data_IF_331956358667
#
_entry.id   IF_331956358667
#
_cell.length_a   1.000
_cell.length_b   1.000
_cell.length_c   1.000
_cell.angle_alpha   90.00
_cell.angle_beta   90.00
_cell.angle_gamma   90.00
#
_symmetry.space_group_name_H-M   'P 1'
#
loop_
_entity.id
_entity.type
_entity.pdbx_description
1 polymer ?
#
# COMPACT_ATOMS: atom_id res chain seq x y z
N UNK A 1 -22.89 17.35 14.86
CA UNK A 1 -22.59 15.82 14.40
C UNK A 1 -22.69 14.73 15.44
N UNK A 2 -23.48 13.96 15.67
CA UNK A 2 -23.33 13.38 16.94
C UNK A 2 -22.10 12.40 17.36
N UNK A 3 -21.60 12.31 18.48
CA UNK A 3 -20.00 11.62 18.81
C UNK A 3 -20.02 10.00 18.00
N UNK A 4 -20.97 9.10 17.98
CA UNK A 4 -21.47 8.02 17.26
C UNK A 4 -20.78 8.11 15.66
N UNK A 5 -21.54 8.97 15.23
CA UNK A 5 -21.47 8.89 13.51
C UNK A 5 -20.20 9.43 13.17
N UNK A 6 -19.42 10.14 13.91
CA UNK A 6 -17.73 10.90 14.37
C UNK A 6 -17.18 9.72 14.23
N UNK A 7 -16.84 9.03 15.36
CA UNK A 7 -16.25 8.02 15.08
C UNK A 7 -16.51 7.04 14.34
N UNK A 8 -17.46 6.37 13.81
CA UNK A 8 -17.77 5.69 12.61
C UNK A 8 -17.18 6.28 11.26
N UNK A 9 -17.15 7.56 10.87
CA UNK A 9 -16.52 8.29 9.98
C UNK A 9 -15.31 7.95 9.89
N UNK A 10 -14.20 8.21 11.07
CA UNK A 10 -12.77 8.02 11.18
C UNK A 10 -12.42 6.33 10.96
N UNK A 11 -13.53 5.55 11.82
CA UNK A 11 -13.11 4.18 11.74
C UNK A 11 -12.96 3.71 10.16
N UNK A 12 -14.17 3.99 9.76
CA UNK A 12 -14.25 3.67 8.03
C UNK A 12 -12.72 4.38 7.26
N UNK A 13 -12.55 5.87 7.18
CA UNK A 13 -11.60 5.80 6.66
C UNK A 13 -10.40 5.26 7.04
N UNK A 14 -9.92 4.91 8.47
CA UNK A 14 -9.21 3.97 8.68
C UNK A 14 -8.90 2.17 8.55
N UNK A 15 -9.57 2.01 8.36
CA UNK A 15 -9.84 0.67 7.56
C UNK A 15 -10.11 0.47 6.39
N UNK A 16 -10.22 1.61 5.39
CA UNK A 16 -10.42 1.77 4.26
C UNK A 16 -9.06 1.95 3.74
N UNK A 17 -8.57 2.61 3.89
CA UNK A 17 -6.83 3.77 4.10
C UNK A 17 -6.00 2.49 4.55
N UNK A 18 -5.91 1.85 5.26
CA UNK A 18 -5.16 0.75 5.71
C UNK A 18 -4.24 -0.05 4.61
N UNK A 19 -3.06 0.34 5.04
CA UNK A 19 -1.54 -0.53 4.04
C UNK A 19 -1.98 -1.82 3.87
N UNK A 20 -2.20 -2.05 4.59
CA UNK A 20 -3.07 -3.76 4.09
C UNK A 20 -3.50 -4.04 3.13
N UNK A 21 -4.41 -2.52 2.53
CA UNK A 21 -5.28 -3.65 1.51
C UNK A 21 -5.06 -2.65 0.27
N UNK A 22 -3.72 -1.55 0.49
CA UNK A 22 -2.99 -1.03 -0.87
C UNK A 22 -2.68 -1.73 -1.84
N UNK A 23 -2.30 -3.22 -1.39
CA UNK A 23 -1.75 -4.46 -2.77
C UNK A 23 -2.92 -4.66 -3.68
N UNK A 24 -4.09 -4.93 -2.76
CA UNK A 24 -5.25 -5.22 -3.78
C UNK A 24 -6.10 -4.31 -4.27
N UNK A 25 -5.98 -3.13 -3.84
CA UNK A 25 -6.52 -1.99 -4.68
C UNK A 25 -5.92 -1.94 -5.64
N UNK A 26 -3.97 -1.79 -5.60
CA UNK A 26 -3.27 -1.58 -7.01
C UNK A 26 -3.50 -3.07 -7.97
N UNK A 27 -3.57 -4.55 -7.39
CA UNK A 27 -4.02 -5.22 -8.20
C UNK A 27 -5.21 -4.68 -9.02
N UNK A 28 -6.78 -4.40 -8.49
CA UNK A 28 -7.62 -4.37 -9.50
C UNK A 28 -7.67 -2.96 -10.03
N UNK A 29 -6.81 -2.23 -9.74
CA UNK A 29 -6.74 -0.88 -10.96
C UNK A 29 -5.59 -1.51 -12.07
N UNK A 30 -5.06 -2.45 -12.13
CA UNK A 30 -4.32 -2.97 -13.16
C UNK A 30 -5.99 -4.16 -14.19
N UNK A 31 -6.22 -4.51 -12.76
CA UNK A 31 -7.04 -5.67 -13.70
C UNK A 31 -8.39 -5.52 -14.31
N UNK A 32 -9.16 -4.15 -13.09
CA UNK A 32 -10.08 -3.61 -14.30
C UNK A 32 -9.88 -3.23 -15.86
N UNK A 33 -8.95 -3.46 -16.26
CA UNK A 33 -8.64 -3.67 -18.00
C UNK A 33 -7.99 -4.63 -18.36
N UNK A 34 -8.37 -5.65 -18.00
CA UNK A 34 -8.23 -6.98 -18.05
C UNK A 34 -9.44 -7.91 -18.17
N UNK A 35 -9.45 -9.22 -18.91
CA UNK A 35 -10.40 -10.33 -18.64
C UNK A 35 -10.25 -10.97 -17.57
N UNK A 36 -10.94 -11.57 -16.54
CA UNK A 36 -10.02 -12.63 -15.62
C UNK A 36 -10.01 -13.97 -15.72
N UNK A 37 -8.69 -14.49 -16.46
CA UNK A 37 -8.19 -15.61 -16.58
C UNK A 37 -8.00 -16.56 -15.13
N UNK A 38 -7.69 -17.53 -15.38
CA UNK A 38 -7.18 -18.60 -14.17
C UNK A 38 -5.97 -18.01 -13.95
N UNK A 39 -4.70 -17.70 -14.79
CA UNK A 39 -3.44 -16.75 -14.02
C UNK A 39 -3.69 -15.33 -13.29
N UNK A 40 -4.70 -14.81 -13.40
CA UNK A 40 -5.58 -13.48 -12.60
C UNK A 40 -5.98 -13.85 -11.40
N UNK A 41 -6.69 -14.96 -11.16
CA UNK A 41 -7.27 -15.50 -9.95
C UNK A 41 -5.86 -16.30 -9.11
N UNK A 42 -5.15 -16.24 -9.79
CA UNK A 42 -3.71 -17.16 -9.04
C UNK A 42 -2.83 -16.02 -8.64
N UNK A 43 -2.57 -14.67 -9.44
CA UNK A 43 -1.72 -13.59 -8.77
C UNK A 43 -3.00 -12.85 -7.64
N UNK A 44 -3.85 -12.99 -7.76
CA UNK A 44 -4.29 -12.10 -7.16
C UNK A 44 -4.60 -12.87 -5.59
N UNK A 45 -4.72 -14.33 -5.30
CA UNK A 45 -4.81 -15.42 -4.61
C UNK A 45 -3.26 -15.15 -3.62
N UNK A 46 -2.33 -14.95 -4.37
CA UNK A 46 -1.05 -15.16 -4.28
C UNK A 46 -0.94 -13.77 -3.50
N UNK A 47 -1.03 -12.43 -4.02
CA UNK A 47 -0.71 -11.11 -3.56
C UNK A 47 -1.65 -11.38 -1.99
N UNK A 48 -3.16 -11.92 -2.05
CA UNK A 48 -3.63 -11.76 -0.94
C UNK A 48 -3.36 -12.70 0.20
N UNK A 49 -2.82 -14.08 -0.15
CA UNK A 49 -2.00 -14.43 0.81
C UNK A 49 -0.69 -14.19 1.28
N UNK A 50 -0.02 -13.52 0.65
CA UNK A 50 1.56 -13.28 1.28
C UNK A 50 1.01 -11.51 1.71
N UNK A 51 0.87 -10.54 1.28
CA UNK A 51 0.37 -9.19 2.11
C UNK A 51 -0.85 -8.83 2.66
N UNK A 52 -1.97 -10.36 2.93
CA UNK A 52 -2.33 -9.67 3.60
C UNK A 52 -2.66 -10.39 4.95
N UNK A 53 -2.82 -11.64 4.39
CA UNK A 53 -3.31 -12.85 5.64
C UNK A 53 -1.84 -13.17 5.92
N UNK A 54 -0.96 -13.19 5.46
CA UNK A 54 0.70 -13.73 6.26
C UNK A 54 1.03 -12.59 7.38
N UNK A 55 0.76 -11.18 6.88
CA UNK A 55 0.66 -9.96 8.35
C UNK A 55 -0.32 -10.38 9.06
N UNK A 56 -1.53 -10.39 8.90
CA UNK A 56 -2.50 -10.73 9.79
C UNK A 56 -1.82 -12.08 10.88
N UNK A 57 -1.61 -12.99 10.40
CA UNK A 57 -1.06 -14.68 10.96
C UNK A 57 -0.08 -14.17 12.06
N UNK A 58 0.83 -13.41 11.18
CA UNK A 58 2.18 -12.96 12.04
C UNK A 58 2.44 -12.12 13.16
N UNK A 59 1.26 -11.03 12.61
CA UNK A 59 1.00 -9.83 13.81
C UNK A 59 0.33 -10.56 15.81
N UNK A 60 -0.61 -11.43 15.60
CA UNK A 60 -0.75 -11.84 17.31
C UNK A 60 0.92 -12.62 17.51
N UNK A 61 1.74 -13.10 16.85
CA UNK A 61 2.63 -14.03 17.10
C UNK A 61 3.86 -12.74 17.70
N UNK A 62 3.72 -11.64 16.98
CA UNK A 62 4.54 -10.39 17.18
C UNK A 62 4.13 -9.75 18.61
N UNK A 63 2.78 -10.28 18.70
CA UNK A 63 2.10 -9.35 19.86
C UNK A 63 2.68 -10.24 21.56
N UNK A 64 2.38 -11.74 21.09
CA UNK A 64 2.84 -12.76 22.17
C UNK A 64 3.97 -12.56 22.63
N UNK A 65 5.40 -12.08 21.42
CA UNK A 65 6.67 -12.57 21.54
C UNK A 65 7.33 -11.07 22.19
N UNK A 66 5.75 -10.22 22.84
CA UNK A 66 6.54 -8.36 23.53
C UNK A 66 6.64 -7.78 22.53
N UNK A 67 7.18 -8.12 21.18
CA UNK A 67 7.81 -7.07 20.06
C UNK A 67 6.70 -6.16 19.60
N UNK A 68 5.13 -6.18 19.68
CA UNK A 68 4.21 -5.58 19.34
C UNK A 68 3.22 -5.19 20.44
N UNK A 69 3.06 -4.13 20.95
CA UNK A 69 1.93 -3.86 21.80
C UNK A 69 0.45 -4.04 21.54
N UNK A 70 0.21 -3.27 20.22
CA UNK A 70 -1.06 -3.40 20.26
C UNK A 70 -1.20 -3.15 18.10
N UNK A 71 -2.03 -3.28 18.10
CA UNK A 71 -2.37 -3.60 16.07
C UNK A 71 -2.11 -2.21 15.78
N UNK A 72 -2.26 -1.06 16.63
CA UNK A 72 -2.05 0.78 15.98
C UNK A 72 -0.66 0.53 15.93
N UNK A 73 0.20 0.04 16.26
CA UNK A 73 1.94 0.23 16.35
C UNK A 73 2.13 1.82 16.50
N UNK A 74 1.42 2.26 17.74
CA UNK A 74 1.57 3.86 18.08
C UNK A 74 3.10 3.88 18.36
N UNK A 75 3.86 3.39 19.10
CA UNK A 75 5.19 3.62 19.21
C UNK A 75 6.36 3.20 18.56
N UNK A 76 6.75 4.26 17.85
CA UNK A 76 7.68 4.01 16.54
C UNK A 76 8.73 2.79 16.82
N UNK A 77 9.06 2.61 17.93
CA UNK A 77 10.38 1.20 18.32
C UNK A 77 9.33 -0.24 17.84
N UNK A 78 7.97 -0.64 18.09
CA UNK A 78 7.46 -1.67 17.60
C UNK A 78 7.38 -1.58 16.11
N UNK A 79 7.56 -0.44 15.14
CA UNK A 79 7.43 -0.75 14.02
C UNK A 79 8.40 -1.53 12.84
N UNK A 80 10.11 -1.41 13.77
CA UNK A 80 10.56 -2.58 12.62
C UNK A 80 10.70 -3.93 12.17
N UNK A 81 10.06 -4.57 13.56
CA UNK A 81 9.67 -5.59 13.38
C UNK A 81 8.21 -6.07 12.42
N UNK A 82 6.96 -5.59 12.36
CA UNK A 82 6.26 -5.40 11.36
C UNK A 82 6.59 -5.21 9.78
N UNK A 83 7.24 -4.05 9.55
CA UNK A 83 7.82 -3.17 8.59
C UNK A 83 9.03 -4.41 7.98
N UNK A 84 10.12 -5.14 8.71
CA UNK A 84 10.61 -5.50 8.07
C UNK A 84 10.01 -7.07 7.41
N UNK A 85 9.25 -7.82 8.54
CA UNK A 85 8.35 -8.66 7.81
C UNK A 85 7.73 -8.28 6.19
N UNK A 86 7.01 -6.90 6.52
CA UNK A 86 6.67 -6.74 4.89
C UNK A 86 7.61 -7.01 3.93
N UNK A 87 8.92 -6.08 4.45
CA UNK A 87 9.99 -5.93 3.26
C UNK A 87 10.34 -7.68 2.71
N UNK A 88 10.58 -8.25 3.19
CA UNK A 88 10.60 -9.48 3.36
C UNK A 88 9.50 -10.44 2.70
N UNK A 89 8.33 -10.19 2.75
CA UNK A 89 7.17 -10.92 1.98
C UNK A 89 6.78 -9.93 0.62
N UNK A 90 7.30 -8.92 0.15
CA UNK A 90 7.49 -7.77 -0.98
C UNK A 90 8.43 -8.42 -1.60
N UNK A 91 9.62 -8.60 -0.83
CA UNK A 91 10.84 -9.04 -1.98
C UNK A 91 10.55 -11.12 -2.70
N UNK A 92 9.71 -11.20 -1.42
CA UNK A 92 9.15 -12.63 -1.58
C UNK A 92 8.12 -12.50 -2.54
N UNK A 93 7.61 -11.91 -2.96
CA UNK A 93 6.86 -11.52 -4.28
C UNK A 93 7.05 -11.29 -5.67
N UNK A 94 7.75 -10.33 -5.34
CA UNK A 94 8.76 -9.76 -6.61
C UNK A 94 9.59 -10.88 -7.28
N UNK A 95 10.35 -11.78 -6.22
CA UNK A 95 11.22 -13.23 -6.57
C UNK A 95 10.46 -14.35 -7.51
N UNK A 96 9.11 -14.31 -6.48
CA UNK A 96 8.11 -15.85 -7.59
C UNK A 96 7.62 -15.23 -8.51
N UNK A 97 7.87 -13.91 -8.73
CA UNK A 97 7.10 -13.48 -10.15
C UNK A 97 8.18 -12.76 -11.16
N UNK A 98 9.68 -13.01 -10.82
CA UNK A 98 10.56 -13.03 -12.16
C UNK A 98 10.60 -14.38 -12.77
N UNK A 99 11.12 -14.03 -14.17
CA UNK A 99 11.25 -15.09 -15.54
C UNK A 99 12.39 -15.45 -15.12
N UNK A 100 13.82 -14.95 -14.71
CA UNK A 100 15.17 -15.05 -14.36
C UNK A 100 15.43 -15.74 -13.27
N UNK A 101 14.28 -16.61 -12.90
CA UNK A 101 14.78 -17.56 -11.45
C UNK A 101 15.15 -19.11 -12.30
N UNK A 102 15.53 -19.55 -11.43
CA UNK A 102 15.94 -21.21 -11.84
C UNK A 102 14.71 -22.34 -12.17
N UNK A 103 13.57 -21.73 -11.81
CA UNK A 103 12.04 -21.88 -11.83
C UNK A 103 11.30 -21.34 -12.34
N UNK A 104 10.22 -21.81 -13.04
CA UNK A 104 9.39 -20.98 -13.74
C UNK A 104 8.73 -20.14 -12.71
N UNK A 105 7.80 -18.84 -13.21
CA UNK A 105 7.44 -18.04 -12.56
C UNK A 105 6.02 -18.92 -12.15
N UNK A 106 6.12 -18.44 -10.87
CA UNK A 106 4.64 -18.97 -9.86
C UNK A 106 3.49 -18.17 -10.31
N UNK A 107 3.76 -16.70 -10.88
CA UNK A 107 2.89 -15.70 -10.70
C UNK A 107 3.33 -15.13 -11.96
N UNK A 108 2.48 -14.74 -12.95
CA UNK A 108 2.78 -14.33 -14.03
C UNK A 108 1.96 -12.30 -13.86
N UNK A 109 2.65 -11.58 -13.07
CA UNK A 109 2.24 -9.91 -12.76
C UNK A 109 2.58 -9.33 -14.31
N UNK A 110 1.37 -8.45 -13.94
CA UNK A 110 1.18 -7.90 -15.35
C UNK A 110 2.52 -6.46 -14.92
N UNK A 111 3.02 -6.25 -16.03
CA UNK A 111 4.46 -5.07 -16.06
C UNK A 111 4.55 -3.80 -15.05
N UNK A 112 3.09 -3.53 -15.23
CA UNK A 112 2.97 -2.56 -14.43
C UNK A 112 2.50 -2.65 -13.39
N UNK A 113 2.03 -3.90 -12.76
CA UNK A 113 1.67 -4.14 -11.18
C UNK A 113 3.15 -4.44 -10.72
N UNK A 114 4.24 -4.95 -11.62
CA UNK A 114 5.50 -5.34 -10.83
C UNK A 114 6.34 -4.63 -10.40
N UNK A 115 6.43 -3.28 -11.44
CA UNK A 115 6.91 -2.16 -10.73
C UNK A 115 6.09 -1.37 -10.00
N UNK A 116 4.91 -1.58 -9.48
CA UNK A 116 4.04 -0.98 -8.09
C UNK A 116 4.50 -1.84 -7.34
N UNK A 117 4.66 -2.79 -7.58
CA UNK A 117 5.16 -3.60 -5.97
C UNK A 117 6.64 -3.14 -5.87
N UNK A 118 7.88 -2.97 -6.93
CA UNK A 118 8.84 -2.37 -6.44
C UNK A 118 8.92 -1.11 -5.92
N UNK A 119 7.78 -0.32 -6.24
CA UNK A 119 7.95 1.28 -5.72
C UNK A 119 7.72 0.79 -3.85
N UNK A 120 6.41 -0.22 -4.21
CA UNK A 120 5.99 -0.45 -2.96
C UNK A 120 6.64 -0.26 -1.47
N UNK A 121 7.78 -1.91 -2.37
CA UNK A 121 9.23 -2.44 -1.75
C UNK A 121 10.11 -1.22 -1.31
N UNK A 122 10.52 -0.81 -2.17
CA UNK A 122 11.11 0.89 -1.69
C UNK A 122 10.30 1.62 -0.81
N UNK A 123 9.20 1.98 -0.62
CA UNK A 123 8.63 2.60 0.09
C UNK A 123 8.41 2.39 1.52
N UNK A 124 8.53 0.68 1.52
CA UNK A 124 8.37 -0.09 2.96
C UNK A 124 10.03 -0.16 3.50
N UNK A 125 10.75 -0.27 2.25
CA UNK A 125 12.26 -0.30 3.53
C UNK A 125 12.60 1.29 3.26
N UNK A 126 12.15 2.06 2.90
CA UNK A 126 12.21 4.06 3.69
C UNK A 126 11.97 4.08 4.89
N UNK A 127 10.37 3.45 5.51
CA UNK A 127 9.74 3.71 6.34
C UNK A 127 10.47 2.75 7.54
N UNK A 128 11.06 1.38 6.92
CA UNK A 128 11.73 0.48 7.78
C UNK A 128 13.09 1.67 8.63
N UNK A 129 13.60 1.60 7.78
CA UNK A 129 14.83 2.76 8.04
C UNK A 129 14.79 3.84 9.04
N UNK A 130 13.47 4.59 8.75
CA UNK A 130 13.34 6.02 9.36
C UNK A 130 13.00 5.13 10.70
N UNK A 131 11.84 4.09 10.85
CA UNK A 131 11.71 3.62 12.04
C UNK A 131 12.67 3.24 13.05
N UNK A 132 13.94 2.92 12.23
CA UNK A 132 15.42 2.56 13.39
C UNK A 132 15.49 4.22 13.63
N UNK A 133 15.56 4.71 12.51
CA UNK A 133 16.21 6.04 12.84
C UNK A 133 15.21 6.90 14.08
N UNK A 134 14.28 6.46 14.50
CA UNK A 134 13.09 6.79 15.47
C UNK A 134 12.32 8.09 14.83
N UNK A 135 12.43 8.01 13.77
CA UNK A 135 11.11 8.72 12.71
C UNK A 135 9.88 8.06 12.57
N UNK A 136 8.62 8.72 12.72
CA UNK A 136 7.73 8.44 13.06
C UNK A 136 6.89 8.91 11.32
N UNK A 137 6.77 7.83 10.54
CA UNK A 137 5.68 8.63 9.42
C UNK A 137 4.21 7.56 9.38
N UNK A 138 3.42 8.21 8.65
CA UNK A 138 2.49 7.68 8.50
C UNK A 138 2.14 6.54 7.49
N UNK A 139 2.16 5.27 8.09
CA UNK A 139 1.54 4.42 6.88
C UNK A 139 0.55 4.18 5.86
N UNK A 140 -0.71 4.74 6.81
CA UNK A 140 -1.21 4.73 6.01
C UNK A 140 -1.58 5.88 4.97
N UNK A 141 -0.89 7.27 4.85
CA UNK A 141 -0.72 7.90 4.08
C UNK A 141 0.36 7.47 2.98
N UNK A 142 1.48 6.65 3.29
CA UNK A 142 2.22 5.90 2.88
C UNK A 142 1.79 5.45 1.17
N UNK A 143 0.99 4.42 2.01
CA UNK A 143 -0.05 3.77 1.46
C UNK A 143 -1.04 4.02 0.15
N UNK A 144 -1.74 5.18 0.50
CA UNK A 144 -2.59 6.45 -0.49
C UNK A 144 -1.81 7.15 -1.21
N UNK A 145 -0.45 7.51 -0.87
CA UNK A 145 0.35 8.01 -1.61
C UNK A 145 1.06 7.39 -3.08
N UNK A 146 1.30 5.97 -2.36
CA UNK A 146 2.22 5.02 -3.19
C UNK A 146 0.57 4.75 -4.23
N UNK A 147 -0.41 4.41 -3.56
CA UNK A 147 -1.59 4.08 -4.39
C UNK A 147 -2.46 4.70 -5.79
N UNK A 148 -2.26 6.66 -5.51
CA UNK A 148 -2.24 7.70 -6.08
C UNK A 148 -1.48 7.92 -6.84
N UNK A 149 -0.34 7.71 -6.79
CA UNK A 149 0.78 7.61 -7.81
C UNK A 149 0.72 6.97 -8.58
N UNK A 150 0.20 5.79 -8.70
CA UNK A 150 0.46 4.64 -9.35
C UNK A 150 -0.86 4.82 -9.95
N UNK A 151 -2.12 5.52 -9.72
CA UNK A 151 -2.82 5.30 -10.59
C UNK A 151 -2.85 6.70 -11.51
N UNK A 152 -2.05 7.93 -11.51
CA UNK A 152 -1.57 8.76 -11.74
C UNK A 152 -0.98 8.38 -13.21
N UNK A 153 0.37 7.52 -12.67
CA UNK A 153 1.41 7.09 -13.89
C UNK A 153 0.55 5.93 -14.94
N UNK A 154 -0.31 5.54 -14.46
CA UNK A 154 -1.32 3.84 -15.01
C UNK A 154 -2.30 5.06 -16.60
N UNK A 155 -2.72 5.94 -15.63
CA UNK A 155 -3.32 6.92 -16.47
C UNK A 155 -2.48 7.46 -17.60
N UNK A 156 -1.24 7.84 -17.17
CA UNK A 156 -0.69 8.98 -18.12
C UNK A 156 0.00 8.01 -19.31
N UNK A 157 0.78 6.81 -18.53
CA UNK A 157 1.40 5.45 -19.89
C UNK A 157 0.45 4.63 -20.99
N UNK A 158 -0.98 4.81 -20.42
CA UNK A 158 -1.86 3.54 -21.55
C UNK A 158 -2.85 4.84 -22.13
N UNK A 159 -2.34 5.22 -23.08
CA UNK A 159 -2.58 6.06 -24.40
C UNK A 159 -4.29 5.88 -25.30
N UNK A 160 -4.28 4.53 -24.96
CA UNK A 160 -4.91 3.69 -25.32
C UNK A 160 -5.86 2.59 -24.84
N UNK A 161 -6.57 2.97 -23.71
CA UNK A 161 -7.79 2.46 -23.17
C UNK A 161 -9.13 3.57 -22.60
N UNK A 162 -9.98 3.96 -23.72
CA UNK A 162 -11.08 4.88 -24.13
C UNK A 162 -11.50 5.14 -22.69
N UNK A 163 -12.38 4.16 -21.73
CA UNK A 163 -12.23 4.36 -20.75
C UNK A 163 -12.10 4.51 -19.48
N UNK A 164 -10.97 4.57 -19.21
CA UNK A 164 -10.01 5.08 -18.49
C UNK A 164 -9.73 6.40 -18.64
N UNK A 165 -9.62 7.14 -20.12
CA UNK A 165 -9.20 8.90 -20.42
C UNK A 165 -10.15 9.34 -20.21
N UNK A 166 -11.83 8.74 -20.34
CA UNK A 166 -12.76 9.65 -20.04
C UNK A 166 -13.28 9.63 -18.96
N UNK A 167 -12.95 9.19 -17.69
CA UNK A 167 -12.99 9.11 -16.36
C UNK A 167 -12.14 9.18 -15.41
N UNK A 168 -11.06 9.83 -16.08
CA UNK A 168 -10.06 10.31 -14.93
C UNK A 168 -9.78 11.38 -14.30
N UNK A 169 -10.32 12.44 -14.47
CA UNK A 169 -11.01 13.51 -13.87
C UNK A 169 -11.46 13.02 -12.00
N UNK A 170 -12.67 12.27 -12.73
CA UNK A 170 -13.53 11.68 -11.47
C UNK A 170 -12.73 10.79 -10.43
N UNK A 171 -12.00 9.56 -11.43
CA UNK A 171 -10.79 9.34 -10.77
C UNK A 171 -9.73 9.90 -9.45
N UNK A 172 -9.60 10.67 -10.15
CA UNK A 172 -8.43 11.59 -9.78
C UNK A 172 -9.55 12.26 -8.30
N UNK A 173 -10.39 12.61 -8.86
CA UNK A 173 -10.93 13.37 -7.53
C UNK A 173 -11.05 12.63 -6.71
N UNK A 174 -11.54 11.52 -6.54
CA UNK A 174 -12.30 10.18 -6.09
C UNK A 174 -10.70 9.80 -4.85
N UNK A 175 -9.66 10.06 -5.66
CA UNK A 175 -8.23 9.38 -4.90
C UNK A 175 -7.84 10.31 -4.08
N UNK A 176 -8.02 11.99 -4.42
CA UNK A 176 -7.61 12.98 -3.70
C UNK A 176 -8.65 13.01 -2.45
N UNK A 177 -9.70 13.09 -2.71
CA UNK A 177 -10.94 12.81 -1.55
C UNK A 177 -10.67 11.89 -0.45
N UNK A 178 -10.07 10.44 -0.76
CA UNK A 178 -9.16 9.56 0.05
C UNK A 178 -8.34 9.82 0.62
N UNK A 179 -7.10 10.31 -0.13
CA UNK A 179 -6.58 11.20 0.39
C UNK A 179 -6.22 12.00 1.74
N UNK A 180 -6.93 12.83 1.18
CA UNK A 180 -7.84 13.96 2.27
C UNK A 180 -8.66 13.13 3.23
N UNK A 181 -9.14 12.53 3.20
CA UNK A 181 -10.37 11.82 4.43
C UNK A 181 -9.63 11.13 5.00
N UNK A 182 -8.44 10.21 4.73
CA UNK A 182 -7.74 9.61 5.86
C UNK A 182 -6.56 9.93 6.37
N UNK A 183 -5.65 11.35 5.59
CA UNK A 183 -5.41 12.87 6.15
C UNK A 183 -6.22 13.07 7.33
N UNK A 184 -7.29 13.22 7.24
CA UNK A 184 -7.82 14.05 8.36
C UNK A 184 -8.26 13.07 9.55
N UNK A 185 -9.14 11.87 9.24
CA UNK A 185 -9.06 10.78 10.25
C UNK A 185 -7.68 10.27 11.14
N UNK A 186 -6.24 10.42 10.35
CA UNK A 186 -5.39 10.33 11.29
C UNK A 186 -5.12 11.59 12.12
N UNK A 187 -5.24 12.90 11.58
CA UNK A 187 -4.90 13.97 12.28
C UNK A 187 -5.97 14.50 13.15
N UNK A 188 -7.87 14.26 12.76
CA UNK A 188 -8.39 14.42 13.91
C UNK A 188 -8.01 12.93 15.09
N UNK A 189 -7.80 12.25 14.36
CA UNK A 189 -7.72 11.03 16.30
C UNK A 189 -6.26 11.55 16.85
N UNK A 190 -5.43 12.18 16.44
CA UNK A 190 -4.14 12.47 17.53
C UNK A 190 -3.26 11.16 16.81
N UNK A 191 -3.43 10.28 15.59
CA UNK A 191 -2.54 9.42 15.70
C UNK A 191 -1.40 9.73 15.34
N UNK A 192 -1.60 11.14 14.34
CA UNK A 192 0.22 11.66 13.21
C UNK A 192 0.12 13.39 13.37
N UNK A 193 0.97 13.29 13.51
CA UNK A 193 0.97 15.11 13.29
C UNK A 193 1.58 15.30 11.83
N UNK A 194 0.90 16.44 11.38
CA UNK A 194 0.89 17.23 9.71
C UNK A 194 2.07 16.70 9.23
N UNK A 195 3.44 16.63 9.45
CA UNK A 195 4.83 16.20 9.22
C UNK A 195 4.80 14.92 9.05
N UNK A 196 4.10 14.10 10.14
CA UNK A 196 4.05 12.77 9.56
C UNK A 196 3.16 12.05 8.73
N UNK A 197 2.16 13.07 8.32
CA UNK A 197 1.52 12.72 7.23
C UNK A 197 1.87 13.07 5.90
N UNK A 198 2.32 14.57 6.03
CA UNK A 198 3.33 14.47 4.89
C UNK A 198 4.49 13.44 4.48
N UNK A 199 5.15 12.95 5.46
CA UNK A 199 6.06 12.40 5.15
C UNK A 199 5.82 10.98 4.65
N UNK A 200 4.73 10.61 5.40
CA UNK A 200 4.14 9.16 4.93
C UNK A 200 3.53 9.38 3.36
N UNK A 201 3.10 10.19 2.83
CA UNK A 201 2.85 10.69 1.80
C UNK A 201 4.05 10.53 0.76
N UNK A 202 4.60 11.83 1.02
CA UNK A 202 6.17 11.57 -0.07
C UNK A 202 6.70 10.41 -0.12
N UNK A 203 7.01 9.16 1.08
CA UNK A 203 7.55 8.21 0.69
C UNK A 203 6.80 7.36 0.28
N UNK A 204 5.55 7.37 0.17
CA UNK A 204 5.06 6.03 -0.19
C UNK A 204 4.82 6.51 -2.44
N UNK A 205 4.64 7.86 -2.50
CA UNK A 205 4.54 8.76 -3.94
C UNK A 205 6.13 8.25 -4.48
N UNK A 206 7.14 9.43 -4.00
CA UNK A 206 8.15 9.50 -4.74
C UNK A 206 8.76 7.90 -5.20
N UNK A 207 8.89 6.80 -4.11
CA UNK A 207 9.36 5.70 -5.26
C UNK A 207 8.39 4.68 -6.27
N UNK A 208 7.09 5.15 -6.33
CA UNK A 208 6.21 5.10 -7.75
C UNK A 208 6.94 5.91 -9.29
N UNK A 209 7.16 7.05 -8.82
CA UNK A 209 7.56 7.56 -9.86
C UNK A 209 8.98 7.50 -10.40
N UNK A 210 10.58 7.44 -9.76
CA UNK A 210 11.40 6.99 -9.75
C UNK A 210 10.92 5.87 -10.34
N UNK A 211 10.54 4.95 -10.20
CA UNK A 211 10.37 3.46 -10.72
C UNK A 211 9.76 3.22 -12.53
N UNK A 212 9.16 4.55 -12.83
CA UNK A 212 8.21 4.60 -13.66
C UNK A 212 8.95 5.25 -15.00
N UNK A 213 9.97 6.07 -14.05
CA UNK A 213 10.54 7.59 -15.27
C UNK A 213 11.73 7.46 -15.12
N UNK A 214 12.35 7.09 -14.15
CA UNK A 214 14.07 7.09 -14.06
C UNK A 214 14.75 5.61 -15.03
#
# INVERSE_FOLDING_TARGET
>A
MTQPLFNALWSTANALGHPLFIPIYGFFLVQSRNSWAAVQWINFSTITILLVVMPLLIYPILKRSGRVNSLRLKEVKERPWPLGINVLLLCLLLIVSTETGPIEPWIQLEPSLFHFFIGATISVMLAFAMSLLKHKTSLHLMGCGGLASFALILNHSVTEIPYWQQHYPELLIVALAGILWVALARYCTKAHSAMELLSGLIVGAAPQWLIFFG
#
